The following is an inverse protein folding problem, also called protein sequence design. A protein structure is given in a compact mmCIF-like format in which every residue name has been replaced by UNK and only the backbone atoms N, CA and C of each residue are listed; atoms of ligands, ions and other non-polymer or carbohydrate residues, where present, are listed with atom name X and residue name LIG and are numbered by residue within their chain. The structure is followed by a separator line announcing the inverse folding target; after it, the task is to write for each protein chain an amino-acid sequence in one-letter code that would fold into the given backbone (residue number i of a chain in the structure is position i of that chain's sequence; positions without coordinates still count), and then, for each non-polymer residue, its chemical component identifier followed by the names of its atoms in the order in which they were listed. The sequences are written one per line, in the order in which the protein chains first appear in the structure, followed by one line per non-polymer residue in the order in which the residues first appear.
data_IF_033268892046
#
_entry.id   IF_033268892046
#
_cell.length_a   1.000
_cell.length_b   1.000
_cell.length_c   1.000
_cell.angle_alpha   90.00
_cell.angle_beta   90.00
_cell.angle_gamma   90.00
#
_symmetry.space_group_name_H-M   'P 1'
#
loop_
_entity.id
_entity.type
_entity.pdbx_description
1 polymer ?
#
# COMPACT_ATOMS: atom_id res chain seq x y z
N UNK A 1 0.17 -68.83 28.37
CA UNK A 1 -0.16 -68.31 27.46
C UNK A 1 -0.15 -66.58 28.76
N UNK A 2 0.28 -66.04 28.80
CA UNK A 2 -0.04 -64.90 30.03
C UNK A 2 -0.86 -63.97 29.45
N UNK A 3 -2.04 -63.29 29.70
CA UNK A 3 -2.52 -62.29 29.39
C UNK A 3 -2.22 -61.07 29.88
N UNK A 4 -1.55 -60.39 30.03
CA UNK A 4 -0.70 -59.02 30.89
C UNK A 4 -2.15 -58.02 30.32
N UNK A 5 -3.34 -57.75 30.97
CA UNK A 5 -4.27 -57.19 30.95
C UNK A 5 -3.74 -56.08 31.53
N UNK A 6 -3.50 -55.17 30.40
CA UNK A 6 -3.13 -53.23 30.79
C UNK A 6 -3.63 -52.88 32.34
N UNK A 7 -2.86 -52.31 33.19
CA UNK A 7 -3.69 -51.87 34.33
C UNK A 7 -4.86 -50.74 33.85
N UNK A 8 -6.45 -50.83 34.65
CA UNK A 8 -7.54 -49.68 34.03
C UNK A 8 -7.17 -48.35 33.90
N UNK A 9 -6.12 -47.93 35.27
CA UNK A 9 -5.51 -46.44 35.06
C UNK A 9 -4.94 -46.11 33.62
N UNK A 10 -4.17 -47.04 33.30
CA UNK A 10 -3.52 -47.06 32.07
C UNK A 10 -3.92 -46.88 30.92
N UNK A 11 -5.37 -47.48 30.55
CA UNK A 11 -6.41 -47.23 29.93
C UNK A 11 -7.38 -46.13 30.13
N UNK A 12 -7.85 -45.47 31.26
CA UNK A 12 -8.02 -44.49 31.17
C UNK A 12 -7.16 -42.90 30.48
N UNK A 13 -6.03 -43.22 30.82
CA UNK A 13 -4.84 -42.11 30.19
C UNK A 13 -4.61 -42.41 29.00
N UNK A 14 -4.88 -43.26 28.45
CA UNK A 14 -4.63 -43.53 26.51
C UNK A 14 -6.19 -42.94 26.42
N UNK A 15 -7.23 -43.80 27.09
CA UNK A 15 -7.80 -42.54 26.13
C UNK A 15 -8.48 -41.30 26.30
N UNK A 16 -8.22 -40.82 27.54
CA UNK A 16 -8.45 -39.37 27.56
C UNK A 16 -7.17 -38.78 26.43
N UNK A 17 -5.67 -39.47 26.16
CA UNK A 17 -4.40 -38.80 25.41
C UNK A 17 -5.45 -37.83 24.01
N UNK A 18 -6.23 -38.63 23.03
CA UNK A 18 -6.88 -38.50 22.06
C UNK A 18 -6.98 -36.84 22.46
N UNK A 19 -8.67 -36.80 22.89
CA UNK A 19 -9.41 -36.17 23.38
C UNK A 19 -8.44 -34.73 23.75
N UNK A 20 -7.72 -34.68 24.52
CA UNK A 20 -6.59 -33.81 25.08
C UNK A 20 -5.87 -33.01 24.22
N UNK A 21 -5.24 -34.55 23.36
CA UNK A 21 -4.29 -33.38 22.29
C UNK A 21 -5.53 -32.91 21.40
N UNK A 22 -6.52 -33.22 20.80
CA UNK A 22 -7.57 -32.14 20.29
C UNK A 22 -7.84 -31.08 20.43
N UNK A 23 -8.47 -31.12 21.51
CA UNK A 23 -8.49 -29.75 22.52
C UNK A 23 -7.41 -28.84 22.25
N UNK A 24 -5.76 -29.18 22.40
CA UNK A 24 -5.00 -28.19 22.48
C UNK A 24 -4.34 -27.86 20.83
N UNK A 25 -4.76 -28.94 20.14
CA UNK A 25 -4.58 -29.11 18.61
C UNK A 25 -5.64 -27.70 18.16
N UNK A 26 -7.09 -27.63 18.79
CA UNK A 26 -8.04 -26.62 18.33
C UNK A 26 -7.69 -25.16 19.06
N UNK A 27 -6.89 -25.01 20.34
CA UNK A 27 -6.27 -24.04 20.82
C UNK A 27 -5.37 -23.41 19.86
N UNK A 28 -4.18 -24.12 19.45
CA UNK A 28 -3.09 -24.09 18.73
C UNK A 28 -3.54 -23.14 17.40
N UNK A 29 -4.86 -24.09 16.82
CA UNK A 29 -5.26 -23.74 15.58
C UNK A 29 -6.42 -22.05 15.60
N UNK A 30 -6.90 -22.18 16.55
CA UNK A 30 -7.51 -20.94 17.23
C UNK A 30 -6.48 -19.56 17.23
N UNK A 31 -5.54 -19.82 17.70
CA UNK A 31 -4.70 -18.82 18.12
C UNK A 31 -3.87 -18.23 17.00
N UNK A 32 -3.54 -19.48 16.15
CA UNK A 32 -2.59 -18.89 14.75
C UNK A 32 -3.71 -18.54 13.67
N UNK A 33 -4.85 -18.67 13.26
CA UNK A 33 -5.76 -18.34 13.23
C UNK A 33 -5.79 -16.63 13.90
N UNK A 34 -6.39 -16.00 14.51
CA UNK A 34 -6.39 -14.52 14.96
C UNK A 34 -4.72 -14.36 14.76
N UNK A 35 -3.74 -14.55 15.51
CA UNK A 35 -2.26 -14.16 14.53
C UNK A 35 -2.33 -13.57 13.20
N UNK A 36 -2.62 -14.60 12.34
CA UNK A 36 -2.49 -14.40 10.79
C UNK A 36 -3.60 -13.88 10.41
N UNK A 37 -4.43 -13.64 11.03
CA UNK A 37 -5.10 -12.28 10.81
C UNK A 37 -4.81 -10.93 11.14
N UNK A 38 -4.09 -11.35 11.89
CA UNK A 38 -3.58 -9.81 12.48
C UNK A 38 -1.92 -8.86 11.63
N UNK A 39 -1.82 -10.32 10.91
CA UNK A 39 -0.62 -10.21 10.25
C UNK A 39 -1.08 -9.97 8.83
N UNK A 40 -1.99 -10.20 8.28
CA UNK A 40 -2.27 -9.92 7.03
C UNK A 40 -2.69 -8.28 7.21
N UNK A 41 -3.47 -7.82 8.37
CA UNK A 41 -3.77 -5.94 8.07
C UNK A 41 -2.65 -5.27 8.56
N UNK A 42 -1.19 -5.79 8.95
CA UNK A 42 0.09 -4.84 8.96
C UNK A 42 0.45 -5.44 7.63
N UNK A 43 0.50 -6.05 7.19
CA UNK A 43 1.07 -6.16 5.97
C UNK A 43 0.59 -5.39 4.89
N UNK A 44 -0.84 -5.40 4.78
CA UNK A 44 -1.24 -4.40 3.74
C UNK A 44 -1.00 -3.05 4.39
N UNK A 45 -0.52 -2.24 5.96
CA UNK A 45 -0.39 -1.13 6.26
C UNK A 45 0.87 -1.02 5.66
N UNK A 46 2.18 -1.86 6.07
CA UNK A 46 3.39 -1.54 5.72
C UNK A 46 3.69 -1.16 4.40
N UNK A 47 2.56 -2.22 3.36
CA UNK A 47 3.05 -2.27 1.90
C UNK A 47 2.09 -0.41 1.12
N UNK A 48 1.26 -0.01 2.01
CA UNK A 48 0.48 1.57 1.64
C UNK A 48 1.31 2.03 2.45
N UNK A 49 2.05 2.23 3.34
CA UNK A 49 2.86 3.24 3.84
C UNK A 49 4.59 3.24 3.00
N UNK A 50 4.46 1.96 2.45
CA UNK A 50 6.23 1.99 1.88
C UNK A 50 5.84 3.09 0.22
N UNK A 51 4.40 2.71 -0.08
CA UNK A 51 4.34 3.83 -1.20
C UNK A 51 4.31 5.34 -1.00
N UNK A 52 3.31 5.80 -0.05
CA UNK A 52 3.27 6.84 0.64
C UNK A 52 4.43 7.56 1.11
N UNK A 53 5.87 6.48 1.71
CA UNK A 53 7.26 6.85 2.20
C UNK A 53 8.00 7.11 0.78
N UNK A 54 7.63 6.50 0.00
CA UNK A 54 8.55 6.86 -1.60
C UNK A 54 8.30 7.74 -2.18
N UNK A 55 6.79 8.45 -2.67
CA UNK A 55 6.31 9.39 -3.15
C UNK A 55 6.88 10.46 -2.50
N UNK A 56 6.77 10.92 -1.33
CA UNK A 56 7.17 11.49 -0.13
C UNK A 56 9.12 11.94 -0.53
N UNK A 57 9.67 11.23 -0.61
CA UNK A 57 11.15 10.91 -0.78
C UNK A 57 11.26 11.16 -2.25
N UNK A 58 10.18 11.16 -3.11
CA UNK A 58 10.74 11.81 -4.58
C UNK A 58 10.30 13.12 -4.84
N UNK A 59 8.98 13.36 -3.97
CA UNK A 59 9.21 14.60 -3.99
C UNK A 59 9.45 15.69 -3.62
N UNK A 60 9.74 15.69 -2.31
CA UNK A 60 10.95 16.51 -1.47
C UNK A 60 11.73 17.36 -2.33
N UNK A 61 12.44 16.55 -2.59
CA UNK A 61 13.62 17.27 -3.77
C UNK A 61 13.34 18.29 -4.67
N UNK A 62 12.54 17.83 -5.28
CA UNK A 62 11.85 18.73 -6.30
C UNK A 62 11.14 19.54 -5.44
N UNK A 63 10.37 20.05 -4.55
CA UNK A 63 10.41 21.13 -3.59
C UNK A 63 11.10 21.98 -3.32
N UNK A 64 12.27 21.22 -3.04
CA UNK A 64 13.61 21.97 -2.46
C UNK A 64 14.44 22.99 -3.55
N UNK A 65 14.27 21.81 -4.88
CA UNK A 65 15.21 22.28 -6.26
C UNK A 65 14.52 23.86 -6.80
N UNK A 66 13.25 23.75 -6.93
CA UNK A 66 12.14 23.94 -7.68
C UNK A 66 12.38 23.38 -9.09
N UNK A 67 12.83 22.29 -9.48
CA UNK A 67 13.37 21.54 -10.43
C UNK A 67 13.09 19.68 -10.38
N UNK A 68 12.19 19.40 -11.77
CA UNK A 68 11.84 17.92 -11.48
C UNK A 68 13.07 17.03 -12.41
N UNK A 69 14.05 16.72 -11.42
CA UNK A 69 14.84 15.46 -12.28
C UNK A 69 14.49 14.81 -13.14
N UNK A 70 15.30 13.95 -13.80
CA UNK A 70 15.21 12.65 -14.16
C UNK A 70 15.52 11.89 -12.99
N UNK A 71 15.72 11.48 -11.98
CA UNK A 71 15.99 10.95 -10.86
C UNK A 71 14.94 11.01 -9.94
N UNK A 72 14.48 12.22 -9.86
CA UNK A 72 13.19 12.14 -9.28
C UNK A 72 12.07 11.91 -9.58
N UNK A 73 12.04 11.68 -11.23
CA UNK A 73 11.08 11.24 -12.23
C UNK A 73 11.08 9.74 -12.08
N UNK A 74 12.20 9.11 -12.39
CA UNK A 74 12.04 7.78 -11.60
C UNK A 74 11.72 7.36 -10.90
N UNK A 75 12.17 8.13 -9.22
CA UNK A 75 12.08 7.71 -7.80
C UNK A 75 10.34 7.51 -8.05
N UNK A 76 9.89 8.68 -7.99
CA UNK A 76 7.98 8.62 -8.22
C UNK A 76 7.65 7.94 -8.92
N UNK A 77 7.99 7.43 -10.08
CA UNK A 77 7.63 6.20 -11.30
C UNK A 77 7.87 4.83 -10.45
N UNK A 78 8.65 4.48 -9.65
CA UNK A 78 9.15 3.40 -9.46
C UNK A 78 8.57 3.16 -7.44
N UNK A 79 8.08 4.24 -6.85
CA UNK A 79 6.80 4.63 -5.88
C UNK A 79 5.45 4.52 -6.29
N UNK A 80 5.07 4.76 -7.07
CA UNK A 80 3.69 4.64 -7.43
C UNK A 80 3.39 3.23 -8.02
N UNK A 81 4.62 2.28 -8.04
CA UNK A 81 5.00 0.91 -8.98
C UNK A 81 3.20 0.04 -8.14
N UNK A 82 2.19 -0.41 -8.88
CA UNK A 82 1.33 -1.53 -8.22
C UNK A 82 0.54 -0.44 -7.17
N UNK A 83 0.52 0.88 -7.67
CA UNK A 83 -0.60 1.66 -6.85
C UNK A 83 -1.98 1.12 -6.77
N UNK A 84 -2.38 0.83 -8.19
CA UNK A 84 -3.79 0.62 -8.45
C UNK A 84 -4.17 -1.26 -7.98
N UNK A 85 -3.01 -1.83 -7.33
CA UNK A 85 -3.88 -3.04 -6.46
C UNK A 85 -3.53 -2.81 -5.17
N UNK A 86 -3.20 -1.53 -4.63
CA UNK A 86 -3.41 -1.43 -2.92
C UNK A 86 -4.34 -0.04 -2.93
N UNK A 87 -4.70 0.49 -4.01
CA UNK A 87 -6.04 1.79 -3.62
C UNK A 87 -6.33 1.51 -4.68
N UNK A 88 -7.96 2.43 -4.22
CA UNK A 88 -8.72 2.81 -5.03
C UNK A 88 -8.37 4.18 -6.40
N UNK A 89 -8.97 3.50 -7.21
CA UNK A 89 -9.23 4.76 -8.36
C UNK A 89 -9.05 6.32 -8.31
N UNK A 90 -9.69 6.62 -6.98
CA UNK A 90 -9.25 8.48 -6.89
C UNK A 90 -8.23 8.08 -6.81
N UNK A 91 -7.21 8.09 -5.85
CA UNK A 91 -6.04 7.75 -5.14
C UNK A 91 -4.60 7.22 -6.87
N UNK A 92 -5.11 6.77 -7.88
CA UNK A 92 -4.00 6.50 -8.90
C UNK A 92 -4.68 7.60 -9.94
N UNK A 93 -5.65 8.20 -9.57
CA UNK A 93 -6.28 8.94 -10.86
C UNK A 93 -5.31 10.47 -10.70
N UNK A 94 -5.73 10.45 -9.25
CA UNK A 94 -4.83 11.75 -8.43
C UNK A 94 -2.75 11.40 -8.94
N UNK A 95 -2.73 10.40 -9.05
CA UNK A 95 -0.89 9.99 -9.15
C UNK A 95 -0.62 10.34 -10.59
N UNK A 96 -1.51 9.79 -11.39
CA UNK A 96 -1.50 9.96 -12.78
C UNK A 96 -1.79 11.62 -13.56
N UNK A 97 -2.14 12.52 -12.58
CA UNK A 97 -2.38 13.95 -13.22
C UNK A 97 -1.18 14.38 -12.30
N UNK A 98 -0.44 13.94 -10.83
CA UNK A 98 0.86 14.47 -10.49
C UNK A 98 1.88 14.34 -11.29
N UNK A 99 1.63 12.87 -11.78
CA UNK A 99 2.65 12.60 -12.88
C UNK A 99 2.95 13.02 -14.20
N UNK A 100 1.64 13.37 -14.29
CA UNK A 100 1.66 14.56 -15.68
C UNK A 100 2.16 16.16 -15.70
N UNK A 101 2.03 16.82 -14.63
CA UNK A 101 2.22 18.00 -13.74
C UNK A 101 3.58 17.51 -14.12
N UNK A 102 4.21 16.74 -13.39
CA UNK A 102 6.21 16.44 -13.75
C UNK A 102 6.20 16.31 -14.96
N UNK A 103 5.98 15.99 -15.80
CA UNK A 103 6.45 15.97 -17.21
C UNK A 103 5.96 17.29 -17.94
N UNK A 104 5.01 17.97 -16.85
CA UNK A 104 4.47 19.67 -17.62
C UNK A 104 5.77 20.16 -17.57
N UNK A 105 6.28 19.94 -15.97
CA UNK A 105 7.07 20.98 -15.58
C UNK A 105 8.67 20.35 -16.28
N UNK A 106 8.68 19.27 -16.19
CA UNK A 106 10.45 19.12 -17.17
C UNK A 106 10.50 19.74 -18.63
N UNK A 107 8.89 19.49 -19.04
CA UNK A 107 9.11 19.75 -20.43
C UNK A 107 9.13 21.76 -20.56
N UNK A 108 8.59 22.05 -19.63
CA UNK A 108 8.98 23.51 -19.65
C UNK A 108 9.63 24.28 -19.10
N UNK A 109 10.57 23.65 -18.67
CA UNK A 109 12.27 23.54 -18.33
C UNK A 109 12.98 23.04 -19.62
N UNK A 110 13.18 22.37 -20.35
CA UNK A 110 13.78 22.20 -21.48
C UNK A 110 13.23 22.93 -22.59
N UNK A 111 12.60 23.49 -22.75
CA UNK A 111 11.98 24.66 -23.70
C UNK A 111 12.43 25.95 -23.42
N UNK A 112 12.62 26.21 -21.67
CA UNK A 112 13.41 27.58 -21.69
C UNK A 112 14.79 27.29 -21.85
N UNK A 113 15.57 26.38 -22.11
CA UNK A 113 16.74 26.54 -22.30
C UNK A 113 16.97 26.55 -23.62
N UNK A 114 15.72 26.31 -24.34
CA UNK A 114 16.21 26.28 -26.32
C UNK A 114 15.74 27.45 -26.93
N UNK A 115 14.58 28.02 -26.78
CA UNK A 115 14.05 29.32 -26.95
C UNK A 115 13.06 30.42 -26.00
N UNK A 116 14.03 31.38 -26.03
CA UNK A 116 13.28 32.93 -24.92
C UNK A 116 12.40 34.00 -26.01
N UNK A 117 11.89 33.01 -26.98
CA UNK A 117 10.63 33.53 -27.81
C UNK A 117 9.34 32.54 -26.55
N UNK A 118 8.35 33.56 -26.15
CA UNK A 118 7.08 32.76 -25.03
C UNK A 118 7.43 32.97 -23.21
N UNK A 119 9.02 33.09 -23.06
CA UNK A 119 9.35 33.34 -21.79
C UNK A 119 8.23 33.35 -20.43
N UNK A 120 7.74 34.23 -20.71
CA UNK A 120 6.28 34.16 -20.03
C UNK A 120 5.31 33.48 -19.93
N UNK A 121 5.02 32.72 -21.37
CA UNK A 121 4.29 31.78 -21.21
C UNK A 121 4.61 30.30 -20.32
N UNK A 122 5.92 30.00 -20.67
CA UNK A 122 6.89 28.51 -20.35
C UNK A 122 7.15 29.14 -18.64
N UNK A 123 7.33 30.42 -18.41
CA UNK A 123 7.33 30.69 -16.55
C UNK A 123 5.74 30.46 -16.18
N UNK A 124 4.85 30.95 -16.80
CA UNK A 124 3.38 30.48 -16.39
C UNK A 124 3.27 28.88 -16.58
N UNK A 125 3.50 28.18 -17.16
CA UNK A 125 3.23 27.07 -17.25
C UNK A 125 4.06 25.92 -16.04
N UNK A 126 5.21 26.32 -15.79
CA UNK A 126 6.06 25.78 -14.91
C UNK A 126 5.59 26.09 -13.67
N UNK A 127 5.20 27.49 -12.84
CA UNK A 127 4.62 27.71 -12.22
C UNK A 127 3.51 27.19 -11.67
N UNK A 128 2.43 27.04 -12.67
CA UNK A 128 1.38 26.28 -12.30
C UNK A 128 1.36 24.54 -12.00
N UNK A 129 2.33 23.84 -13.15
CA UNK A 129 2.48 22.56 -12.58
C UNK A 129 3.44 22.37 -11.39
N UNK A 130 4.43 23.76 -10.56
CA UNK A 130 5.16 23.27 -9.81
C UNK A 130 4.00 23.49 -8.28
N UNK A 131 3.07 24.43 -8.59
CA UNK A 131 2.39 24.43 -7.79
C UNK A 131 1.55 23.21 -7.25
N UNK A 132 1.51 22.80 -8.50
CA UNK A 132 0.42 21.97 -8.70
C UNK A 132 0.93 20.14 -7.95
N UNK A 133 2.14 20.47 -7.96
CA UNK A 133 3.01 19.34 -7.57
C UNK A 133 3.25 19.47 -6.04
N UNK A 134 3.15 20.79 -5.17
CA UNK A 134 3.57 21.72 -4.15
C UNK A 134 2.63 21.43 -3.81
N UNK A 135 0.84 21.17 -4.00
CA UNK A 135 -0.32 21.04 -3.30
C UNK A 135 -0.31 19.30 -2.79
N UNK A 136 0.75 18.26 -2.91
CA UNK A 136 0.59 17.00 -3.05
C UNK A 136 0.74 16.62 -1.06
N UNK A 137 1.82 17.70 -0.85
CA UNK A 137 1.46 17.03 1.07
C UNK A 137 0.15 17.84 1.70
N UNK A 138 -0.62 18.60 0.98
CA UNK A 138 -2.09 18.94 1.29
C UNK A 138 -2.98 18.00 0.73
N UNK A 139 -3.39 17.90 -0.56
CA UNK A 139 -4.08 16.79 -1.07
C UNK A 139 -3.88 15.22 -0.96
N UNK A 140 -3.22 14.65 -1.03
CA UNK A 140 -2.20 13.51 -1.18
C UNK A 140 -3.11 12.75 0.47
N UNK A 141 -2.20 13.29 1.74
CA UNK A 141 -2.92 12.61 2.76
C UNK A 141 -4.59 11.97 3.05
N UNK A 142 -5.32 13.27 2.85
CA UNK A 142 -6.71 12.67 3.23
C UNK A 142 -7.57 11.76 1.75
N UNK A 143 -6.46 11.60 0.55
CA UNK A 143 -7.21 10.85 0.07
C UNK A 143 -7.04 9.15 0.42
N UNK A 144 -5.62 8.92 0.80
CA UNK A 144 -4.89 7.53 1.48
C UNK A 144 -5.55 7.39 2.60
N UNK A 145 -5.91 8.16 3.43
CA UNK A 145 -6.53 8.21 4.92
C UNK A 145 -7.49 7.39 5.07
N UNK A 146 -8.60 6.79 4.18
CA UNK A 146 -9.31 5.17 4.25
C UNK A 146 -8.71 4.44 4.46
N UNK A 147 -7.66 4.51 3.80
CA UNK A 147 -6.70 2.88 3.37
C UNK A 147 -6.00 2.84 4.47
N UNK A 148 -5.91 3.94 4.79
CA UNK A 148 -4.20 3.74 6.07
C UNK A 148 -5.11 3.76 7.49
N UNK A 149 -6.30 3.37 8.00
CA UNK A 149 -7.24 3.15 8.87
C UNK A 149 -6.99 1.62 9.30
N UNK A 150 -6.49 1.26 10.32
CA UNK A 150 -6.52 -0.38 10.83
C UNK A 150 -7.40 -1.27 10.51
N UNK A 151 -8.94 -0.36 10.75
CA UNK A 151 -10.02 -0.70 10.72
C UNK A 151 -10.65 -1.66 9.59
N UNK A 152 -10.08 -1.14 8.33
CA UNK A 152 -10.20 -2.24 6.80
C UNK A 152 -9.85 -3.67 7.06
N UNK A 153 -11.16 -4.35 7.65
CA UNK A 153 -11.41 -5.68 6.98
C UNK A 153 -10.53 -6.09 5.73
N UNK A 154 -9.95 -6.99 5.45
CA UNK A 154 -9.73 -7.38 3.94
C UNK A 154 -11.55 -8.03 3.63
N UNK A 155 -11.15 -7.62 1.91
CA UNK A 155 -13.00 -7.97 1.69
C UNK A 155 -13.11 -9.57 1.90
N UNK A 156 -14.13 -9.59 3.10
CA UNK A 156 -14.52 -10.94 3.24
C UNK A 156 -14.56 -11.97 2.16
N UNK A 157 -14.03 -13.20 1.95
CA UNK A 157 -14.02 -13.68 0.56
C UNK A 157 -15.59 -13.98 0.37
N UNK A 158 -16.39 -13.62 1.12
CA UNK A 158 -17.98 -12.99 0.75
C UNK A 158 -18.69 -12.46 0.35
N UNK A 159 -17.97 -11.81 0.19
CA UNK A 159 -18.16 -9.71 -0.91
C UNK A 159 -17.22 -10.02 -2.56
N UNK A 160 -17.55 -11.59 -2.88
CA UNK A 160 -16.68 -11.54 -3.95
C UNK A 160 -17.90 -11.22 -5.46
N UNK A 161 -19.01 -11.26 -4.54
CA UNK A 161 -20.36 -11.33 -5.61
C UNK A 161 -21.10 -10.17 -6.13
N UNK A 162 -20.28 -9.01 -5.45
CA UNK A 162 -20.64 -7.55 -5.89
C UNK A 162 -19.60 -6.64 -6.94
N UNK A 163 -18.83 -7.64 -7.59
CA UNK A 163 -17.75 -7.13 -8.83
C UNK A 163 -18.72 -7.12 -9.79
N UNK A 164 -18.41 -5.96 -10.92
CA UNK A 164 -19.31 -6.28 -11.93
C UNK A 164 -17.94 -6.90 -13.32
N UNK A 165 -17.96 -7.87 -13.59
CA UNK A 165 -17.94 -8.52 -14.58
C UNK A 165 -17.72 -7.86 -15.99
N UNK A 166 -17.22 -6.72 -16.41
CA UNK A 166 -17.38 -6.16 -17.64
C UNK A 166 -16.40 -7.27 -18.83
#
# INVERSE_FOLDING_TARGET
MIKTELPYWLQVFSALAVPAIAILGLGIAFAQWRTAQQKTVMELFEKRWRIWDGLRKAIVPILKSGMVSDEDWKAFLRARDGDSFLFGKEVTSYLDAIHKELLNHQAAESMSQISELDRAQQVGAKTKAFRKIAAFFEEFPPLIEPYMRMHQQSPSPLNLRLWPRK
#
